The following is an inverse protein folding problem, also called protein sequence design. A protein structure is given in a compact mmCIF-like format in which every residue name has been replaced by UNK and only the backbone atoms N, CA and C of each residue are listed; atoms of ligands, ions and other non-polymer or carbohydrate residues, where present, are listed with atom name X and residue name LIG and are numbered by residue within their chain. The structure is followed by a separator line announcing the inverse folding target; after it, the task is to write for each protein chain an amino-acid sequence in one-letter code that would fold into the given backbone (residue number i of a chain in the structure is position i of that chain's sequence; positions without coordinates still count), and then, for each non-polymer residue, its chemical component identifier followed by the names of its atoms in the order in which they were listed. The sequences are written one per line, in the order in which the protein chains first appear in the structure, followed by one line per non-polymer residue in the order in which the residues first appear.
data_IF_930492233435
#
_entry.id   IF_930492233435
#
_cell.length_a   1.000
_cell.length_b   1.000
_cell.length_c   1.000
_cell.angle_alpha   90.00
_cell.angle_beta   90.00
_cell.angle_gamma   90.00
#
_symmetry.space_group_name_H-M   'P 1'
#
loop_
_entity.id
_entity.type
_entity.pdbx_description
1 polymer ?
#
# COMPACT_ATOMS: atom_id res chain seq x y z
N UNK A 1 -15.86 -8.62 -22.23
CA UNK A 1 -15.24 -7.91 -20.46
C UNK A 1 -14.94 -6.83 -20.67
N UNK A 2 -15.09 -5.44 -20.02
CA UNK A 2 -14.35 -4.06 -20.19
C UNK A 2 -12.68 -4.56 -19.82
N UNK A 3 -12.18 -4.12 -20.39
CA UNK A 3 -10.57 -4.45 -20.12
C UNK A 3 -9.82 -2.89 -19.14
N UNK A 4 -9.44 -3.33 -18.38
CA UNK A 4 -9.44 -2.61 -16.85
C UNK A 4 -8.54 -1.10 -17.48
N UNK A 5 -7.82 -0.98 -18.51
CA UNK A 5 -7.38 -0.01 -19.08
C UNK A 5 -8.59 1.24 -19.56
N UNK A 6 -9.36 0.60 -19.84
CA UNK A 6 -10.86 1.94 -19.95
C UNK A 6 -11.24 2.23 -18.77
N UNK A 7 -11.22 1.59 -17.77
CA UNK A 7 -11.80 1.92 -16.36
C UNK A 7 -10.69 3.04 -15.68
N UNK A 8 -9.67 2.72 -15.79
CA UNK A 8 -8.59 3.00 -15.79
C UNK A 8 -8.51 4.67 -16.00
N UNK A 9 -8.62 4.93 -17.37
CA UNK A 9 -8.82 5.95 -17.77
C UNK A 9 -9.35 6.80 -17.57
N UNK A 10 -10.97 6.26 -17.37
CA UNK A 10 -12.56 6.57 -16.61
C UNK A 10 -11.84 6.73 -15.22
N UNK A 11 -11.33 6.81 -14.26
CA UNK A 11 -10.74 6.87 -13.09
C UNK A 11 -9.56 7.90 -13.02
N UNK A 12 -9.22 8.19 -14.36
CA UNK A 12 -8.10 9.11 -14.53
C UNK A 12 -8.84 10.23 -14.40
N UNK A 13 -9.23 10.69 -15.25
CA UNK A 13 -10.94 11.38 -15.03
C UNK A 13 -11.29 12.41 -14.33
N UNK A 14 -11.84 10.79 -13.25
CA UNK A 14 -12.47 11.39 -12.31
C UNK A 14 -11.66 12.13 -11.20
N UNK A 15 -10.56 11.44 -10.55
CA UNK A 15 -9.23 11.84 -10.08
C UNK A 15 -8.92 13.29 -10.36
N UNK A 16 -8.46 13.60 -11.40
CA UNK A 16 -8.86 15.08 -12.20
C UNK A 16 -9.59 16.18 -11.66
N UNK A 17 -10.91 15.42 -11.78
CA UNK A 17 -12.52 15.97 -11.10
C UNK A 17 -11.95 16.90 -10.02
N UNK A 18 -11.60 15.81 -8.97
CA UNK A 18 -11.59 16.11 -7.66
C UNK A 18 -10.32 16.28 -6.96
N UNK A 19 -9.67 16.55 -7.68
CA UNK A 19 -8.23 17.73 -7.56
C UNK A 19 -8.54 19.01 -7.32
N UNK A 20 -9.62 19.34 -8.06
CA UNK A 20 -10.46 20.79 -7.64
C UNK A 20 -11.20 20.57 -6.82
N UNK A 21 -11.73 20.01 -6.02
CA UNK A 21 -12.48 19.81 -5.02
C UNK A 21 -12.18 20.49 -3.94
N UNK A 22 -12.14 21.67 -3.43
CA UNK A 22 -12.16 22.57 -2.69
C UNK A 22 -12.48 22.27 -1.14
N UNK A 23 -13.80 22.01 -1.23
CA UNK A 23 -14.81 21.77 0.36
C UNK A 23 -14.70 20.31 -0.01
N UNK A 24 -14.91 19.81 1.40
CA UNK A 24 -15.22 18.25 1.63
C UNK A 24 -16.60 18.04 1.37
N UNK A 25 -17.49 17.99 0.66
CA UNK A 25 -18.66 17.29 0.64
C UNK A 25 -18.46 15.95 -0.14
N UNK A 26 -17.48 15.22 1.06
CA UNK A 26 -17.17 13.92 0.40
C UNK A 26 -18.00 12.66 0.24
N UNK A 27 -18.68 12.47 -0.84
CA UNK A 27 -19.53 11.44 -0.47
C UNK A 27 -18.63 10.36 -0.79
N UNK A 28 -18.47 9.74 0.25
CA UNK A 28 -17.72 8.68 0.88
C UNK A 28 -18.30 7.25 0.15
N UNK A 29 -19.68 7.11 0.20
CA UNK A 29 -20.56 5.87 -0.53
C UNK A 29 -20.13 5.70 -2.26
N UNK A 30 -20.07 6.99 -2.67
CA UNK A 30 -20.07 7.24 -4.14
C UNK A 30 -18.24 6.48 -4.40
N UNK A 31 -17.39 7.36 -3.65
CA UNK A 31 -16.15 6.14 -4.00
C UNK A 31 -16.05 5.18 -3.20
N UNK A 32 -16.68 4.70 -2.69
CA UNK A 32 -16.95 3.32 -2.64
C UNK A 32 -17.52 2.15 -3.46
N UNK A 33 -18.36 2.49 -4.31
CA UNK A 33 -19.19 2.30 -5.33
C UNK A 33 -17.71 2.31 -6.44
N UNK A 34 -17.17 3.40 -6.78
CA UNK A 34 -15.95 3.46 -7.47
C UNK A 34 -15.32 2.46 -7.17
N UNK A 35 -14.85 2.03 -5.61
CA UNK A 35 -14.14 0.85 -5.45
C UNK A 35 -14.18 -0.49 -5.84
N UNK A 36 -15.81 -0.45 -5.79
CA UNK A 36 -16.13 -1.84 -5.76
C UNK A 36 -16.33 -2.42 -7.35
N UNK A 37 -16.62 -0.93 -8.14
CA UNK A 37 -16.38 -1.28 -9.81
C UNK A 37 -15.05 -1.62 -10.46
N UNK A 38 -13.97 -0.85 -9.56
CA UNK A 38 -12.77 -1.29 -9.72
C UNK A 38 -12.01 -2.85 -9.23
N UNK A 39 -12.45 -3.03 -8.42
CA UNK A 39 -11.91 -4.49 -7.67
C UNK A 39 -13.23 -5.39 -8.99
N UNK A 40 -14.50 -5.21 -9.31
CA UNK A 40 -15.07 -5.98 -10.27
C UNK A 40 -14.36 -6.07 -11.26
N UNK A 41 -13.75 -4.90 -11.84
CA UNK A 41 -13.06 -5.00 -13.06
C UNK A 41 -11.88 -5.91 -13.22
N UNK A 42 -10.81 -5.77 -12.57
CA UNK A 42 -10.05 -6.20 -12.39
C UNK A 42 -9.98 -8.06 -11.99
N UNK A 43 -11.15 -8.23 -10.76
CA UNK A 43 -11.37 -9.51 -10.50
C UNK A 43 -11.67 -10.36 -11.58
N UNK A 44 -12.41 -9.98 -12.91
CA UNK A 44 -13.41 -10.80 -13.74
C UNK A 44 -12.21 -10.58 -14.81
N UNK A 45 -11.33 -9.28 -15.10
CA UNK A 45 -10.81 -9.68 -16.19
C UNK A 45 -9.59 -10.99 -16.79
N UNK A 46 -9.16 -11.31 -15.52
CA UNK A 46 -7.92 -12.41 -15.01
C UNK A 46 -7.44 -12.23 -13.86
N UNK A 47 -6.52 -13.51 -13.23
CA UNK A 47 -5.91 -13.56 -12.24
C UNK A 47 -4.75 -13.91 -12.62
N UNK A 48 -3.51 -12.88 -12.13
CA UNK A 48 -1.98 -13.06 -12.52
C UNK A 48 -1.42 -14.63 -11.86
N UNK A 49 -0.07 -14.33 -12.21
CA UNK A 49 0.88 -15.53 -11.83
C UNK A 49 0.31 -16.01 -10.16
N UNK A 50 0.31 -14.99 -9.17
CA UNK A 50 0.55 -15.35 -7.77
C UNK A 50 -1.26 -15.83 -7.48
N UNK A 51 -2.03 -14.90 -7.72
CA UNK A 51 -3.20 -15.68 -8.23
C UNK A 51 -3.54 -17.71 -8.13
N UNK A 52 -2.60 -17.84 -9.40
CA UNK A 52 -2.73 -18.86 -9.76
C UNK A 52 -2.67 -19.90 -8.50
N UNK A 53 -1.45 -19.87 -7.90
CA UNK A 53 -0.95 -20.54 -6.40
C UNK A 53 -2.33 -20.14 -5.39
N UNK A 54 -2.60 -18.93 -4.99
CA UNK A 54 -3.91 -18.71 -3.63
C UNK A 54 -5.04 -19.21 -4.72
N UNK A 55 -5.04 -19.64 -5.75
CA UNK A 55 -6.61 -20.14 -5.91
C UNK A 55 -6.48 -22.13 -6.14
N UNK A 56 -5.18 -22.28 -6.47
CA UNK A 56 -5.03 -23.62 -6.16
C UNK A 56 -5.02 -24.11 -4.24
N UNK A 57 -4.38 -22.95 -3.83
CA UNK A 57 -4.92 -23.63 -2.56
C UNK A 57 -6.11 -23.42 -1.68
N UNK A 58 -6.97 -22.84 -2.20
CA UNK A 58 -8.67 -22.48 -1.58
C UNK A 58 -9.14 -23.95 -2.24
N UNK A 59 -8.71 -24.52 -3.15
CA UNK A 59 -9.36 -26.53 -3.13
C UNK A 59 -8.61 -27.32 -2.15
N UNK A 60 -7.66 -27.07 -1.24
CA UNK A 60 -6.94 -27.74 -0.53
C UNK A 60 -7.99 -28.46 0.57
N UNK A 61 -8.11 -29.33 1.38
CA UNK A 61 -7.92 -29.55 2.39
C UNK A 61 -7.77 -28.43 4.20
N UNK A 62 -8.70 -28.37 4.81
CA UNK A 62 -8.09 -28.09 6.12
C UNK A 62 -6.85 -28.45 6.57
N UNK A 63 -6.52 -29.46 6.51
CA UNK A 63 -5.69 -30.43 7.08
C UNK A 63 -4.25 -29.55 6.75
N UNK A 64 -4.32 -29.11 5.73
CA UNK A 64 -3.08 -28.58 4.98
C UNK A 64 -2.69 -27.48 5.31
N UNK A 65 -3.82 -26.37 5.95
CA UNK A 65 -3.68 -25.28 6.61
C UNK A 65 -2.93 -25.14 7.65
N UNK A 66 -3.19 -26.26 8.79
CA UNK A 66 -2.12 -26.31 9.75
C UNK A 66 -0.68 -26.55 9.41
N UNK A 67 0.33 -26.56 7.86
CA UNK A 67 1.40 -26.15 7.31
C UNK A 67 1.72 -24.88 8.03
N UNK A 68 3.61 -24.94 8.45
CA UNK A 68 4.19 -24.02 9.27
C UNK A 68 3.99 -22.99 8.00
N UNK A 69 3.76 -22.97 6.34
CA UNK A 69 3.80 -22.12 5.32
C UNK A 69 2.68 -21.15 5.53
N UNK A 70 1.64 -22.17 5.63
CA UNK A 70 0.25 -21.53 5.83
C UNK A 70 0.15 -20.15 7.25
N UNK A 71 0.45 -21.02 8.28
CA UNK A 71 0.69 -20.64 9.67
C UNK A 71 1.18 -19.49 10.21
N UNK A 72 2.28 -18.64 9.21
CA UNK A 72 3.07 -17.99 8.77
C UNK A 72 2.23 -16.37 8.89
N UNK A 73 1.29 -16.47 7.90
CA UNK A 73 0.04 -15.55 7.78
C UNK A 73 -1.33 -15.67 8.00
N UNK A 74 -1.30 -16.15 8.81
CA UNK A 74 -2.73 -16.83 9.75
C UNK A 74 -4.17 -16.35 8.84
N UNK A 75 -4.23 -15.15 8.98
CA UNK A 75 -5.35 -14.66 8.45
C UNK A 75 -5.70 -14.24 7.33
N UNK A 76 -4.94 -14.32 6.09
CA UNK A 76 -5.06 -14.22 4.58
C UNK A 76 -5.09 -15.87 4.34
N UNK A 77 -4.83 -16.68 5.06
CA UNK A 77 -4.90 -17.84 4.27
C UNK A 77 -6.67 -18.54 5.06
N UNK A 78 -6.63 -18.28 6.15
CA UNK A 78 -8.35 -18.96 6.69
C UNK A 78 -9.11 -18.41 6.24
N UNK A 79 -9.22 -17.10 6.31
CA UNK A 79 -9.97 -16.05 6.33
C UNK A 79 -10.20 -16.19 4.48
N UNK A 80 -9.68 -16.19 3.64
CA UNK A 80 -9.85 -16.61 1.74
C UNK A 80 -10.54 -17.99 1.94
N UNK A 81 -10.29 -18.96 2.78
CA UNK A 81 -11.03 -20.48 2.42
C UNK A 81 -12.03 -20.44 3.13
N UNK A 82 -12.13 -19.94 4.14
CA UNK A 82 -13.25 -20.02 4.94
C UNK A 82 -14.47 -18.94 4.04
N UNK A 83 -14.00 -18.01 3.31
CA UNK A 83 -14.90 -17.31 2.60
C UNK A 83 -15.32 -18.17 1.15
N UNK A 84 -14.41 -19.04 0.83
CA UNK A 84 -14.28 -20.12 -0.18
C UNK A 84 -15.64 -21.15 0.07
N UNK A 85 -15.01 -21.89 0.82
CA UNK A 85 -16.12 -23.16 1.93
C UNK A 85 -17.89 -22.84 1.74
N UNK A 86 -17.91 -21.74 2.23
CA UNK A 86 -19.20 -21.24 3.15
C UNK A 86 -19.89 -19.96 2.71
N UNK A 87 -19.28 -19.43 1.36
CA UNK A 87 -19.85 -18.32 0.91
C UNK A 87 -20.24 -18.05 -0.48
N UNK A 88 -19.01 -18.94 -1.40
CA UNK A 88 -19.39 -18.76 -2.60
C UNK A 88 -19.26 -19.84 -3.59
N UNK A 89 -18.18 -20.38 -3.03
CA UNK A 89 -17.36 -21.54 -3.81
C UNK A 89 -16.61 -21.63 -5.11
N UNK A 90 -16.34 -19.91 -5.49
CA UNK A 90 -15.60 -19.48 -6.51
C UNK A 90 -14.66 -18.44 -6.33
N UNK A 91 -13.13 -18.37 -6.90
CA UNK A 91 -12.11 -17.42 -6.04
C UNK A 91 -12.78 -16.30 -6.36
N UNK A 92 -13.01 -15.96 -7.94
CA UNK A 92 -13.53 -14.60 -8.07
C UNK A 92 -14.15 -13.64 -7.08
N UNK A 93 -15.04 -14.18 -6.73
CA UNK A 93 -16.16 -13.50 -5.46
C UNK A 93 -15.41 -13.74 -4.15
N UNK A 94 -14.67 -14.78 -3.91
CA UNK A 94 -13.70 -14.97 -2.68
C UNK A 94 -12.74 -13.55 -2.73
N UNK A 95 -12.09 -13.05 -3.68
CA UNK A 95 -11.51 -11.99 -3.83
C UNK A 95 -12.27 -10.70 -3.83
N UNK A 96 -13.45 -11.08 -4.23
CA UNK A 96 -14.08 -9.41 -4.67
C UNK A 96 -14.42 -9.30 -3.00
N UNK A 97 -15.04 -10.27 -2.26
CA UNK A 97 -15.56 -10.23 -1.07
C UNK A 97 -14.78 -9.44 0.04
N UNK A 98 -13.23 -10.06 -0.17
CA UNK A 98 -11.96 -9.29 0.88
C UNK A 98 -11.76 -7.93 0.26
N UNK A 99 -11.89 -7.85 -1.04
CA UNK A 99 -11.59 -5.82 -1.61
C UNK A 99 -12.97 -5.28 -1.16
N UNK A 100 -14.11 -5.76 -0.41
CA UNK A 100 -14.84 -5.16 -0.36
C UNK A 100 -15.20 -4.68 1.27
N UNK A 101 -14.28 -6.15 2.27
CA UNK A 101 -13.80 -5.58 3.45
C UNK A 101 -13.43 -4.60 3.31
N UNK A 102 -12.10 -4.75 2.80
CA UNK A 102 -10.74 -4.00 2.70
C UNK A 102 -11.04 -2.24 2.53
N UNK A 103 -11.76 -2.15 1.63
CA UNK A 103 -11.80 -0.82 0.69
C UNK A 103 -13.03 -0.69 1.96
N UNK A 104 -14.12 -1.22 2.74
CA UNK A 104 -14.84 -0.50 3.74
C UNK A 104 -13.84 0.12 4.94
N UNK A 105 -12.84 -0.51 5.43
CA UNK A 105 -11.87 0.12 6.30
C UNK A 105 -11.41 1.04 5.46
N UNK A 106 -10.78 1.01 4.51
CA UNK A 106 -10.07 2.11 3.80
C UNK A 106 -11.04 3.17 3.53
N UNK A 107 -12.46 3.47 3.70
CA UNK A 107 -13.32 4.27 3.41
C UNK A 107 -13.15 5.19 4.69
N UNK A 108 -13.28 4.35 6.19
CA UNK A 108 -13.38 4.05 7.20
C UNK A 108 -12.57 5.01 7.79
N UNK A 109 -11.40 4.78 6.91
CA UNK A 109 -9.78 5.42 7.54
C UNK A 109 -9.39 6.74 7.00
N UNK A 110 -10.08 7.00 5.22
CA UNK A 110 -9.83 8.23 5.04
C UNK A 110 -11.11 9.53 5.35
N UNK A 111 -12.37 8.74 5.77
CA UNK A 111 -13.56 9.57 6.28
C UNK A 111 -12.54 10.22 7.89
N UNK A 112 -12.42 9.22 8.72
CA UNK A 112 -11.83 9.29 9.79
C UNK A 112 -10.34 10.76 9.71
N UNK A 113 -9.79 10.35 8.83
CA UNK A 113 -8.20 11.58 8.62
C UNK A 113 -9.03 12.68 7.46
N UNK A 114 -10.08 12.61 7.47
CA UNK A 114 -10.70 13.80 6.40
C UNK A 114 -10.22 14.29 5.32
N UNK A 115 -9.32 12.74 4.05
CA UNK A 115 -8.93 12.78 3.52
C UNK A 115 -9.83 13.14 2.23
N UNK A 116 -9.42 14.27 1.25
CA UNK A 116 -10.11 14.73 -0.06
C UNK A 116 -10.31 13.27 -0.94
N UNK A 117 -11.17 13.59 -1.95
CA UNK A 117 -11.58 12.01 -3.17
C UNK A 117 -10.38 11.85 -3.66
N UNK A 118 -9.99 12.75 -4.32
CA UNK A 118 -8.54 12.61 -5.36
C UNK A 118 -7.72 11.32 -4.53
N UNK A 119 -7.66 11.67 -3.51
CA UNK A 119 -6.76 10.92 -2.25
C UNK A 119 -6.83 8.96 -2.53
N UNK A 120 -8.06 8.98 -2.72
CA UNK A 120 -9.00 7.12 -3.22
C UNK A 120 -8.11 6.61 -4.31
N UNK A 121 -8.35 7.75 -5.39
CA UNK A 121 -8.25 7.51 -6.78
C UNK A 121 -6.55 7.67 -7.23
N UNK A 122 -5.98 8.59 -6.47
CA UNK A 122 -4.89 8.13 -6.79
C UNK A 122 -3.87 7.01 -5.83
N UNK A 123 -4.45 6.52 -4.86
CA UNK A 123 -4.03 5.55 -4.48
C UNK A 123 -4.30 4.13 -4.98
N UNK A 124 -5.45 3.76 -5.65
CA UNK A 124 -5.79 2.76 -6.74
C UNK A 124 -4.96 2.97 -8.21
N UNK A 125 -4.82 4.33 -8.62
CA UNK A 125 -4.12 4.18 -9.92
C UNK A 125 -2.48 4.39 -9.35
N UNK A 126 -2.03 4.48 -8.40
CA UNK A 126 -1.08 4.36 -8.47
C UNK A 126 -0.07 3.04 -8.33
N UNK A 127 0.80 2.86 -9.56
CA UNK A 127 1.68 1.45 -10.20
C UNK A 127 1.38 0.85 -8.72
N UNK A 128 2.52 0.89 -7.63
CA UNK A 128 2.24 -0.16 -6.39
C UNK A 128 0.59 -1.08 -6.11
N UNK A 129 -0.16 -0.09 -6.22
CA UNK A 129 -1.60 -0.35 -5.61
C UNK A 129 -1.98 -1.41 -6.86
N UNK A 130 -1.90 -1.03 -8.27
CA UNK A 130 -2.26 -2.08 -9.41
C UNK A 130 -1.31 -3.17 -9.27
N UNK A 131 -0.14 -3.11 -9.01
CA UNK A 131 0.86 -4.23 -8.69
C UNK A 131 0.25 -5.26 -7.88
N UNK A 132 -0.07 -4.52 -6.64
CA UNK A 132 -0.64 -5.50 -5.36
C UNK A 132 -2.13 -6.02 -5.75
N UNK A 133 -2.75 -5.34 -6.07
CA UNK A 133 -4.29 -5.96 -6.56
C UNK A 133 -4.17 -7.13 -7.53
N UNK A 134 -3.05 -7.36 -8.66
CA UNK A 134 -2.68 -8.29 -9.33
C UNK A 134 -1.91 -9.10 -9.16
N UNK A 135 -0.73 -9.29 -8.42
CA UNK A 135 0.57 -9.85 -7.98
C UNK A 135 0.64 -9.93 -6.48
N UNK A 136 1.15 -9.12 -5.88
CA UNK A 136 1.18 -9.54 -4.43
C UNK A 136 0.19 -9.08 -3.40
N UNK A 137 -1.12 -9.60 -3.40
CA UNK A 137 -2.46 -8.83 -2.96
C UNK A 137 -2.18 -9.61 -1.38
N UNK A 138 -1.75 -10.31 -0.86
CA UNK A 138 -1.91 -10.57 0.37
C UNK A 138 -0.67 -9.62 1.35
N UNK A 139 0.27 -9.03 0.64
CA UNK A 139 1.01 -7.68 1.50
C UNK A 139 0.42 -6.43 0.76
N UNK A 140 -0.49 -6.44 -0.35
CA UNK A 140 -1.34 -5.25 -0.52
C UNK A 140 -2.58 -5.09 0.20
N UNK A 141 -3.57 -6.21 0.64
CA UNK A 141 -3.99 -6.46 2.78
C UNK A 141 -3.38 -5.73 3.29
N UNK A 142 -2.51 -5.74 3.41
CA UNK A 142 -1.34 -6.04 4.75
C UNK A 142 -0.93 -4.35 4.78
N UNK A 143 -0.60 -3.87 3.61
CA UNK A 143 -0.84 -2.87 3.29
C UNK A 143 -1.91 -1.10 4.21
N UNK A 144 -2.96 -1.87 3.74
CA UNK A 144 -4.18 -1.10 4.64
C UNK A 144 -4.00 -0.92 5.99
N UNK A 145 -3.66 -1.75 6.68
CA UNK A 145 -3.34 -1.92 8.03
C UNK A 145 -1.95 -1.35 8.64
N UNK A 146 -1.00 -1.53 7.86
CA UNK A 146 0.37 -0.72 7.91
C UNK A 146 0.28 0.96 8.08
N UNK A 147 -0.72 1.23 6.87
CA UNK A 147 -0.86 2.78 6.70
C UNK A 147 -1.80 3.41 7.88
N UNK A 148 -3.00 2.22 8.36
CA UNK A 148 -3.60 2.57 9.59
C UNK A 148 -2.86 2.87 10.64
N UNK A 149 -1.75 1.72 11.08
CA UNK A 149 -1.07 1.60 11.92
C UNK A 149 -0.36 2.98 12.26
N UNK A 150 0.66 3.27 11.08
CA UNK A 150 1.41 4.41 11.09
C UNK A 150 0.72 6.21 10.73
N UNK A 151 -0.43 6.11 10.26
CA UNK A 151 -1.13 6.88 9.74
C UNK A 151 -2.75 7.55 11.09
N UNK A 152 -3.20 5.87 11.49
CA UNK A 152 -4.44 7.13 12.28
C UNK A 152 -4.38 7.73 13.09
N UNK A 153 -4.36 9.35 12.81
CA UNK A 153 -4.49 10.16 13.73
C UNK A 153 -5.85 10.19 14.73
N UNK A 154 -5.88 9.20 16.36
CA UNK A 154 -6.78 9.87 16.61
C UNK A 154 -5.67 10.43 18.22
N UNK A 155 -6.25 11.91 17.48
CA UNK A 155 -6.17 13.25 18.67
C UNK A 155 -6.70 12.86 20.06
N UNK A 156 -7.18 11.70 20.08
CA UNK A 156 -8.18 11.37 21.21
C UNK A 156 -7.52 10.34 22.15
N UNK A 157 -6.44 9.27 21.20
CA UNK A 157 -6.31 8.06 21.76
C UNK A 157 -5.33 7.91 22.61
N UNK A 158 -4.96 8.32 23.90
CA UNK A 158 -4.46 7.43 24.77
C UNK A 158 -3.76 6.16 24.53
N UNK A 159 -4.59 5.59 23.70
CA UNK A 159 -3.92 4.15 23.85
C UNK A 159 -3.19 3.74 22.38
N UNK A 160 -1.75 3.62 22.92
CA UNK A 160 -1.06 3.72 21.87
C UNK A 160 -0.91 1.97 21.14
N UNK A 161 -2.23 1.48 22.25
CA UNK A 161 -2.32 0.10 21.52
C UNK A 161 -2.78 -0.76 20.34
N UNK A 162 -4.13 0.60 19.82
CA UNK A 162 -4.50 0.66 18.87
C UNK A 162 -3.35 0.41 17.03
N UNK A 163 -2.04 0.95 17.42
CA UNK A 163 -1.26 1.33 16.20
C UNK A 163 -0.68 -0.37 16.31
N UNK A 164 -0.27 -0.55 17.46
CA UNK A 164 0.69 -1.87 17.51
C UNK A 164 -0.54 -3.16 16.90
N UNK A 165 -1.91 -3.03 17.10
CA UNK A 165 -3.04 -4.00 17.08
C UNK A 165 -3.09 -3.85 15.20
N UNK A 166 -3.01 -3.19 14.53
CA UNK A 166 -3.05 -2.77 13.24
C UNK A 166 -1.98 -3.70 12.72
N UNK A 167 -0.53 -3.15 13.37
CA UNK A 167 0.78 -3.74 12.69
C UNK A 167 0.50 -4.94 12.82
N UNK A 168 -0.27 -5.67 14.32
CA UNK A 168 -0.44 -6.93 14.18
C UNK A 168 -1.47 -7.83 13.33
N UNK A 169 -2.08 -7.50 13.08
CA UNK A 169 -2.93 -7.92 11.76
C UNK A 169 -2.52 -7.42 10.36
N UNK A 170 -1.44 -6.30 10.30
CA UNK A 170 -0.52 -6.97 9.02
C UNK A 170 0.37 -7.46 8.83
N UNK A 171 0.93 -8.07 9.80
CA UNK A 171 1.68 -9.09 10.31
C UNK A 171 1.24 -10.68 10.01
N UNK A 172 0.00 -10.44 10.58
CA UNK A 172 -0.87 -12.04 10.28
C UNK A 172 -1.24 -11.73 8.96
N UNK A 173 -1.31 -10.94 8.10
CA UNK A 173 -1.86 -11.16 6.97
C UNK A 173 -0.16 -10.90 5.81
N UNK A 174 0.62 -10.89 6.33
CA UNK A 174 1.93 -10.71 5.30
C UNK A 174 3.38 -10.42 6.68
N UNK A 175 3.86 -10.98 6.78
CA UNK A 175 5.00 -11.52 7.53
C UNK A 175 5.83 -9.97 7.61
N UNK A 176 6.02 -9.86 6.24
CA UNK A 176 7.09 -8.37 6.16
C UNK A 176 6.96 -7.35 6.88
N UNK A 177 5.29 -6.98 7.19
CA UNK A 177 4.86 -6.22 7.68
C UNK A 177 5.74 -5.49 8.76
N UNK A 178 5.88 -6.57 9.51
CA UNK A 178 7.06 -6.13 11.02
C UNK A 178 7.88 -5.28 10.29
N UNK A 179 8.99 -5.05 9.64
CA UNK A 179 9.72 -4.28 9.22
C UNK A 179 9.28 -2.84 9.55
N UNK A 180 7.73 -2.27 9.05
CA UNK A 180 7.40 -1.50 9.45
C UNK A 180 6.94 -0.81 10.82
N UNK A 181 7.44 -1.41 12.11
CA UNK A 181 7.58 -1.09 12.91
C UNK A 181 7.98 0.00 13.73
N UNK A 182 9.48 0.54 12.85
CA UNK A 182 10.37 1.50 13.42
C UNK A 182 9.07 3.27 13.29
N UNK A 183 8.17 2.80 12.05
CA UNK A 183 7.12 3.74 11.97
C UNK A 183 6.59 4.27 12.63
N UNK A 184 6.12 3.42 13.72
CA UNK A 184 5.02 3.94 14.89
C UNK A 184 6.07 4.74 16.16
N UNK A 185 7.42 4.29 16.25
CA UNK A 185 8.23 4.67 17.13
C UNK A 185 8.75 6.31 16.91
N UNK A 186 8.75 6.61 15.61
CA UNK A 186 8.67 7.92 14.32
C UNK A 186 7.75 8.69 14.47
N UNK A 187 6.40 8.12 14.54
CA UNK A 187 5.40 8.98 14.68
C UNK A 187 5.30 9.57 15.96
N UNK A 188 5.65 9.12 17.16
CA UNK A 188 5.48 8.98 17.94
C UNK A 188 7.17 10.31 18.94
N UNK A 189 7.85 10.31 17.70
CA UNK A 189 9.08 11.35 17.81
C UNK A 189 10.24 10.26 18.75
N UNK A 190 9.74 9.20 18.53
CA UNK A 190 10.36 8.30 19.96
C UNK A 190 11.91 7.88 18.85
N UNK A 191 13.06 9.05 18.56
CA UNK A 191 13.67 8.51 17.06
C UNK A 191 14.50 7.52 17.94
N UNK A 192 15.01 7.68 19.04
CA UNK A 192 15.88 6.32 19.69
C UNK A 192 15.64 4.82 19.62
N UNK A 193 14.51 4.92 19.96
CA UNK A 193 13.34 3.47 20.02
C UNK A 193 13.43 3.18 18.09
N UNK A 194 13.14 4.24 17.25
CA UNK A 194 12.95 4.03 16.06
C UNK A 194 14.37 3.21 15.45
N UNK A 195 15.77 4.20 15.63
CA UNK A 195 16.51 3.40 15.60
C UNK A 195 17.43 2.17 15.78
N UNK A 196 16.89 1.60 17.19
CA UNK A 196 17.10 0.64 17.74
C UNK A 196 16.08 -0.79 17.45
N UNK A 197 14.56 -0.52 16.96
CA UNK A 197 13.77 -1.01 16.74
C UNK A 197 14.29 -1.27 15.21
N UNK A 198 14.71 -0.18 14.15
CA UNK A 198 15.45 -0.95 13.12
C UNK A 198 16.36 -1.69 13.11
N UNK A 199 17.37 -1.12 13.44
CA UNK A 199 18.75 -2.11 14.01
C UNK A 199 18.34 -3.54 14.53
N UNK A 200 17.70 -3.67 15.77
CA UNK A 200 17.32 -5.37 15.95
C UNK A 200 16.36 -5.78 14.80
N UNK A 201 15.46 -5.32 13.99
CA UNK A 201 14.76 -5.93 12.70
C UNK A 201 16.19 -6.04 12.01
N UNK A 202 17.14 -5.55 11.45
CA UNK A 202 18.09 -5.91 10.47
C UNK A 202 18.54 -7.26 11.25
N UNK A 203 19.01 -6.96 12.19
CA UNK A 203 19.73 -8.35 13.10
C UNK A 203 18.97 -9.56 13.30
N UNK A 204 17.94 -9.17 13.47
CA UNK A 204 16.62 -10.59 13.77
C UNK A 204 16.65 -10.95 12.35
N UNK A 205 16.41 -10.35 10.98
CA UNK A 205 16.10 -10.60 10.05
C UNK A 205 17.70 -11.14 9.39
N UNK A 206 18.92 -10.82 9.82
CA UNK A 206 20.22 -11.22 9.27
C UNK A 206 20.26 -12.87 9.86
N UNK A 207 19.97 -12.98 11.04
CA UNK A 207 20.24 -14.29 11.55
C UNK A 207 19.16 -15.10 11.75
N UNK A 208 17.93 -15.09 11.50
CA UNK A 208 16.63 -15.91 11.30
C UNK A 208 15.93 -15.60 10.09
N UNK A 209 16.29 -14.74 9.21
CA UNK A 209 15.53 -14.74 7.83
C UNK A 209 16.38 -15.71 6.57
N UNK A 210 17.20 -16.62 6.85
CA UNK A 210 18.07 -17.32 6.12
C UNK A 210 17.46 -18.61 6.03
N UNK A 211 15.87 -18.83 6.41
CA UNK A 211 15.36 -20.02 6.42
C UNK A 211 14.51 -20.20 4.53
N UNK A 212 15.47 -19.92 3.33
CA UNK A 212 14.74 -20.11 2.18
C UNK A 212 15.09 -19.13 1.44
N UNK A 213 16.07 -19.27 0.72
CA UNK A 213 16.52 -18.03 -0.63
C UNK A 213 15.93 -18.56 -1.50
N UNK A 214 14.78 -19.35 -1.55
CA UNK A 214 14.09 -19.25 -2.86
C UNK A 214 14.33 -17.99 -4.03
N UNK A 215 15.07 -18.48 -5.00
CA UNK A 215 15.40 -17.70 -5.84
C UNK A 215 14.38 -17.42 -7.00
N UNK A 216 12.90 -17.67 -6.34
CA UNK A 216 12.16 -17.25 -6.88
C UNK A 216 11.83 -15.78 -7.43
N UNK A 217 12.28 -15.51 -8.84
CA UNK A 217 12.68 -13.93 -9.04
C UNK A 217 11.17 -13.67 -9.64
N UNK A 218 9.81 -13.57 -9.20
CA UNK A 218 8.71 -13.28 -9.53
C UNK A 218 8.66 -11.60 -9.52
N UNK A 219 8.89 -11.34 -11.08
CA UNK A 219 8.57 -10.09 -11.54
C UNK A 219 10.08 -9.17 -12.27
N UNK A 220 9.43 -8.81 -13.46
CA UNK A 220 10.71 -8.37 -14.15
C UNK A 220 10.96 -6.69 -13.77
N UNK A 221 10.54 -6.50 -12.95
CA UNK A 221 10.65 -4.65 -12.15
C UNK A 221 11.59 -4.38 -11.51
N UNK A 222 12.91 -4.05 -12.16
CA UNK A 222 13.77 -3.92 -11.37
C UNK A 222 14.32 -2.68 -10.19
N UNK A 223 14.87 -3.70 -9.16
CA UNK A 223 14.72 -2.89 -7.74
C UNK A 223 14.71 -1.23 -8.13
N UNK A 224 15.74 -0.75 -8.86
CA UNK A 224 16.13 0.90 -8.77
C UNK A 224 14.47 1.57 -9.67
N UNK A 225 13.68 0.60 -9.91
CA UNK A 225 12.34 1.26 -10.34
C UNK A 225 12.08 1.80 -8.93
N UNK A 226 11.68 1.47 -7.98
CA UNK A 226 11.44 1.48 -6.66
C UNK A 226 12.09 2.70 -6.25
N UNK A 227 13.24 2.62 -6.49
CA UNK A 227 14.06 4.32 -5.68
C UNK A 227 13.87 5.03 -6.25
N UNK A 228 14.02 5.11 -7.70
CA UNK A 228 13.63 6.33 -8.30
C UNK A 228 11.88 6.74 -8.21
N UNK A 229 11.21 5.91 -8.14
CA UNK A 229 9.66 6.43 -7.63
C UNK A 229 9.89 7.11 -6.55
N UNK A 230 10.69 6.80 -5.27
CA UNK A 230 10.97 7.12 -4.17
C UNK A 230 11.44 8.42 -4.06
N UNK A 231 12.42 8.59 -5.02
CA UNK A 231 13.14 9.34 -5.28
C UNK A 231 12.15 11.06 -5.55
N UNK A 232 11.85 10.72 -6.78
CA UNK A 232 10.57 11.43 -7.40
C UNK A 232 9.17 12.05 -6.12
N UNK A 233 9.00 11.25 -5.24
CA UNK A 233 8.33 11.95 -4.07
C UNK A 233 8.94 12.97 -3.33
N UNK A 234 10.18 12.44 -3.11
CA UNK A 234 11.15 13.35 -2.28
C UNK A 234 11.40 14.49 -2.97
N UNK A 235 11.77 14.55 -4.43
CA UNK A 235 11.72 15.68 -5.56
C UNK A 235 10.91 16.63 -5.20
N UNK A 236 9.43 15.86 -5.15
CA UNK A 236 8.01 16.86 -4.82
C UNK A 236 8.11 17.49 -4.02
N UNK A 237 8.04 16.31 -2.58
CA UNK A 237 8.05 17.48 -1.12
C UNK A 237 9.78 18.21 -0.72
N UNK A 238 10.56 18.39 -1.94
CA UNK A 238 11.46 19.05 -1.54
C UNK A 238 10.91 20.76 -2.54
N UNK A 239 10.32 20.65 -3.49
CA UNK A 239 9.73 21.38 -4.24
C UNK A 239 8.95 22.12 -3.64
N UNK A 240 7.77 21.34 -3.14
CA UNK A 240 7.15 22.00 -2.07
C UNK A 240 7.23 23.17 -0.74
N UNK A 241 8.32 22.94 -0.39
CA UNK A 241 9.24 23.29 0.40
C UNK A 241 10.12 24.53 0.44
N UNK A 242 10.13 24.86 -1.27
CA UNK A 242 11.09 25.51 -1.34
C UNK A 242 12.39 25.22 -1.41
N UNK A 243 12.83 24.03 -1.13
CA UNK A 243 13.84 23.29 -1.29
C UNK A 243 14.60 23.48 0.61
N UNK A 244 14.09 23.98 1.07
CA UNK A 244 14.33 24.54 2.42
C UNK A 244 13.85 23.24 3.28
N UNK A 245 15.03 22.53 3.80
CA UNK A 245 14.68 21.39 4.60
C UNK A 245 14.78 21.70 6.52
N UNK A 246 12.89 21.39 6.84
CA UNK A 246 13.24 21.56 8.78
C UNK A 246 13.15 19.64 9.15
N UNK A 247 14.73 19.36 9.30
CA UNK A 247 14.85 18.33 9.78
C UNK A 247 13.76 17.70 11.09
N UNK A 248 13.85 18.92 12.05
CA UNK A 248 12.98 18.70 13.42
C UNK A 248 12.11 18.82 13.41
N UNK A 249 11.23 17.61 13.79
CA UNK A 249 9.46 17.25 14.13
C UNK A 249 8.70 17.17 12.34
N UNK A 250 9.76 16.86 11.75
CA UNK A 250 8.97 16.61 9.95
C UNK A 250 8.59 15.08 9.94
N UNK A 251 7.77 15.02 9.84
CA UNK A 251 7.74 13.28 9.75
C UNK A 251 7.64 13.02 8.15
N UNK A 252 6.92 13.64 7.33
CA UNK A 252 7.80 13.38 5.70
C UNK A 252 9.05 12.58 5.61
N UNK A 253 9.69 13.79 6.24
CA UNK A 253 11.41 13.50 5.97
C UNK A 253 12.07 12.69 6.61
N UNK A 254 11.51 12.22 8.21
CA UNK A 254 12.18 11.54 8.81
C UNK A 254 11.63 9.97 7.70
N UNK A 255 10.41 9.91 7.59
CA UNK A 255 9.76 8.67 6.76
C UNK A 255 11.07 8.19 6.00
N UNK A 256 10.84 8.96 4.88
CA UNK A 256 11.86 8.97 3.84
C UNK A 256 13.09 8.68 4.31
N UNK A 257 14.01 9.00 5.08
CA UNK A 257 15.08 8.35 5.64
C UNK A 257 14.92 7.23 5.99
N UNK A 258 14.38 6.95 6.89
CA UNK A 258 14.03 5.67 7.26
C UNK A 258 13.82 4.41 6.31
N UNK A 259 13.12 5.35 5.37
CA UNK A 259 12.49 4.37 3.68
C UNK A 259 13.67 4.27 3.34
N UNK A 260 14.48 4.86 2.55
CA UNK A 260 15.70 4.55 2.30
C UNK A 260 16.65 3.64 2.72
N UNK A 261 16.64 3.73 4.21
CA UNK A 261 17.36 2.71 5.25
C UNK A 261 16.83 1.23 5.04
N UNK A 262 15.33 1.14 5.46
CA UNK A 262 14.75 -0.35 4.86
C UNK A 262 15.14 -0.52 3.69
N UNK A 263 14.40 0.27 2.69
CA UNK A 263 14.68 -0.32 0.94
C UNK A 263 16.25 -1.30 0.38
N UNK A 264 17.06 -0.11 1.01
CA UNK A 264 18.95 -0.13 0.82
C UNK A 264 18.89 -1.70 1.80
N UNK A 265 18.74 -1.94 2.79
CA UNK A 265 18.35 -3.30 3.77
C UNK A 265 17.79 -4.27 2.85
N UNK A 266 16.67 -4.12 2.17
CA UNK A 266 15.70 -4.94 1.88
C UNK A 266 16.79 -5.51 0.52
N UNK A 267 17.17 -4.60 -0.30
CA UNK A 267 17.89 -5.19 -1.18
C UNK A 267 19.00 -5.81 -1.33
N UNK A 268 20.17 -5.27 -0.13
CA UNK A 268 21.17 -6.26 0.33
C UNK A 268 20.82 -7.58 0.98
N UNK A 269 20.18 -7.54 1.64
CA UNK A 269 19.91 -9.14 2.74
C UNK A 269 18.49 -9.59 2.30
N UNK A 270 17.45 -9.52 1.46
CA UNK A 270 16.59 -9.88 1.27
C UNK A 270 16.72 -10.54 -0.30
N UNK A 271 15.59 -11.51 -0.67
CA UNK A 271 15.59 -11.97 -1.86
C UNK A 271 15.04 -11.13 -2.95
N UNK A 272 15.19 -10.95 -4.26
CA UNK A 272 14.40 -9.98 -5.28
C UNK A 272 13.17 -10.10 -5.20
N UNK A 273 12.62 -10.89 -4.89
CA UNK A 273 10.73 -10.77 -4.89
C UNK A 273 10.56 -10.31 -3.66
N UNK A 274 11.15 -10.63 -2.28
CA UNK A 274 10.81 -10.01 -1.34
C UNK A 274 11.36 -8.32 -1.20
N UNK A 275 12.86 -7.99 -1.79
CA UNK A 275 12.96 -6.97 -1.63
C UNK A 275 11.37 -5.72 -2.52
N UNK A 276 11.44 -6.06 -3.56
CA UNK A 276 10.15 -5.70 -4.09
C UNK A 276 9.10 -5.42 -3.39
N UNK A 277 8.48 -6.55 -2.77
CA UNK A 277 7.40 -5.91 -1.49
C UNK A 277 7.98 -5.16 -0.69
N UNK A 278 8.89 -5.12 -0.45
CA UNK A 278 8.97 -3.96 0.65
C UNK A 278 9.28 -2.76 0.28
N UNK A 279 9.48 -2.64 -1.08
CA UNK A 279 9.79 -1.53 -1.96
C UNK A 279 8.07 -0.96 -2.21
N UNK A 280 7.79 -1.54 -2.66
CA UNK A 280 5.86 -1.06 -2.77
C UNK A 280 4.83 -0.93 -1.48
N UNK A 281 5.22 -1.81 -0.26
CA UNK A 281 4.90 -1.18 0.82
C UNK A 281 5.28 0.39 1.12
N UNK A 282 6.99 0.88 1.04
CA UNK A 282 7.24 1.96 1.38
C UNK A 282 7.41 2.99 0.54
N UNK A 283 6.56 2.90 -0.80
CA UNK A 283 6.19 3.94 -1.60
C UNK A 283 4.88 4.07 -1.59
N UNK A 284 3.89 2.98 -0.85
CA UNK A 284 2.84 3.97 -0.02
C UNK A 284 2.69 4.46 0.98
N UNK A 285 3.52 3.81 1.73
CA UNK A 285 3.94 5.13 2.97
C UNK A 285 4.59 6.26 2.71
N UNK A 286 5.33 6.16 1.97
CA UNK A 286 5.68 7.85 1.11
C UNK A 286 4.44 8.44 0.69
N UNK A 287 3.85 8.17 -0.39
CA UNK A 287 2.42 8.52 -0.71
C UNK A 287 1.61 8.94 0.71
N UNK A 288 1.57 8.29 1.61
CA UNK A 288 0.80 8.39 1.99
C UNK A 288 1.18 9.83 3.25
N UNK A 289 2.64 9.96 3.65
CA UNK A 289 2.91 10.74 3.86
C UNK A 289 2.83 12.34 3.23
N UNK A 290 3.29 11.98 2.17
CA UNK A 290 3.12 13.39 1.42
C UNK A 290 1.72 13.80 1.16
N UNK A 291 0.37 13.00 1.12
CA UNK A 291 -0.34 13.82 0.99
C UNK A 291 -0.71 14.22 2.14
N UNK A 292 -0.77 13.66 3.97
CA UNK A 292 -0.84 14.14 4.68
C UNK A 292 -0.27 15.10 5.27
N UNK A 293 0.82 15.53 4.62
CA UNK A 293 1.59 16.85 4.33
C UNK A 293 1.22 17.91 3.71
N UNK A 294 1.16 17.53 2.42
CA UNK A 294 0.06 18.16 1.47
C UNK A 294 -0.96 18.75 1.81
N UNK A 295 -2.27 17.76 2.71
CA UNK A 295 -3.44 18.36 2.86
C UNK A 295 -3.21 18.91 4.42
N UNK A 296 -2.26 18.42 5.52
CA UNK A 296 -2.65 18.69 6.69
C UNK A 296 -1.55 19.78 7.05
N UNK A 297 -0.26 19.81 6.73
CA UNK A 297 0.25 20.54 7.10
C UNK A 297 1.22 22.21 6.40
N UNK A 298 0.59 21.78 4.60
CA UNK A 298 1.06 22.45 3.96
C UNK A 298 0.15 23.45 4.15
N UNK A 299 0.48 24.91 4.16
CA UNK A 299 0.04 26.34 4.45
C UNK A 299 0.17 27.04 3.51
N UNK A 300 -0.71 26.49 2.37
CA UNK A 300 -0.77 27.44 0.92
C UNK A 300 -2.34 27.58 0.36
N UNK A 301 -2.37 28.90 -0.03
CA UNK A 301 -3.37 29.44 -0.53
C UNK A 301 -3.79 28.08 -1.61
N UNK A 302 -5.63 28.01 -1.73
CA UNK A 302 -6.22 26.84 -2.70
C UNK A 302 -6.21 27.01 -3.61
N UNK A 303 -5.86 27.61 -4.35
CA UNK A 303 -5.95 27.67 -6.24
C UNK A 303 -4.09 26.94 -6.34
N UNK A 304 -3.35 27.45 -5.45
CA UNK A 304 -1.69 26.76 -5.51
C UNK A 304 -2.20 25.12 -4.95
N UNK A 305 -2.42 25.15 -3.89
CA UNK A 305 -2.80 23.40 -3.70
C UNK A 305 -3.93 22.56 -4.81
N UNK A 306 -4.65 23.03 -5.63
CA UNK A 306 -5.76 22.14 -6.60
C UNK A 306 -4.41 22.01 -7.67
N UNK A 307 -3.69 23.58 -8.14
CA UNK A 307 -2.63 23.56 -8.88
C UNK A 307 -1.55 21.77 -8.75
N UNK A 308 -1.11 22.06 -7.48
CA UNK A 308 -0.19 20.92 -6.99
C UNK A 308 -1.03 19.51 -6.91
N UNK A 309 -2.33 19.69 -6.05
CA UNK A 309 -2.74 17.95 -6.81
C UNK A 309 -2.92 17.22 -8.12
N UNK A 310 -3.28 18.39 -8.86
CA UNK A 310 -3.12 17.90 -10.40
C UNK A 310 -1.35 17.44 -10.79
N UNK A 311 -1.22 18.29 -10.65
CA UNK A 311 0.66 17.81 -11.20
C UNK A 311 1.11 16.52 -9.98
N UNK A 312 0.84 15.97 -8.83
CA UNK A 312 0.78 15.15 -8.10
C UNK A 312 0.63 14.16 -8.60
N UNK A 313 -1.15 14.08 -8.75
CA UNK A 313 -1.94 12.87 -9.24
C UNK A 313 -1.84 12.55 -10.71
N UNK A 314 -1.34 13.27 -11.66
CA UNK A 314 -1.00 13.04 -13.25
C UNK A 314 0.54 12.09 -13.59
N UNK A 315 1.13 12.77 -12.60
CA UNK A 315 3.08 12.19 -12.14
C UNK A 315 2.70 10.79 -11.89
N UNK A 316 1.72 10.80 -10.68
CA UNK A 316 1.95 9.06 -9.97
C UNK A 316 1.04 8.68 -11.16
N UNK A 317 0.00 8.76 -11.19
CA UNK A 317 -0.90 7.88 -12.33
C UNK A 317 -0.21 7.52 -13.81
N UNK A 318 0.11 8.53 -14.23
CA UNK A 318 1.36 8.33 -15.41
C UNK A 318 2.18 7.33 -15.19
N UNK A 319 3.16 7.28 -14.34
CA UNK A 319 3.89 6.51 -13.84
C UNK A 319 3.73 4.96 -13.70
N UNK A 320 2.19 4.35 -13.89
CA UNK A 320 1.70 3.19 -13.60
C UNK A 320 1.34 2.67 -15.10
N UNK A 321 1.21 3.93 -15.92
CA UNK A 321 1.44 3.55 -17.85
C UNK A 321 2.55 3.71 -18.28
N UNK A 322 3.94 3.76 -17.63
CA UNK A 322 4.80 4.17 -17.65
C UNK A 322 5.62 2.59 -17.68
N UNK A 323 5.73 2.48 -16.28
CA UNK A 323 6.36 1.01 -15.95
C UNK A 323 5.43 -0.59 -16.70
N UNK A 324 6.21 -0.64 -17.48
CA UNK A 324 6.06 -1.78 -18.26
C UNK A 324 5.14 -2.89 -17.43
N UNK A 325 5.38 -3.76 -16.42
CA UNK A 325 4.62 -4.47 -15.38
C UNK A 325 3.22 -4.17 -15.31
N UNK A 326 3.09 -3.09 -14.66
CA UNK A 326 1.20 -2.34 -14.48
C UNK A 326 0.69 -1.84 -15.23
N UNK A 327 1.24 -1.70 -16.81
CA UNK A 327 0.38 -1.44 -17.44
C UNK A 327 0.04 -2.73 -18.34
N UNK A 328 0.78 -4.14 -18.07
CA UNK A 328 0.76 -5.07 -18.74
C UNK A 328 -0.22 -5.56 -18.01
N UNK A 329 -0.73 -5.49 -16.84
CA UNK A 329 -1.64 -5.81 -16.07
C UNK A 329 -3.08 -4.99 -16.01
N UNK A 330 -2.67 -3.85 -16.94
CA UNK A 330 -3.95 -3.14 -17.23
C UNK A 330 -4.48 -3.66 -18.64
N UNK A 331 -3.28 -3.69 -19.35
CA UNK A 331 -3.77 -4.37 -20.48
C UNK A 331 -4.22 -5.79 -20.53
N UNK A 332 -3.86 -7.30 -19.96
CA UNK A 332 -3.60 -8.54 -20.53
C UNK A 332 -2.88 -9.09 -21.53
N UNK A 333 -1.59 -8.42 -21.30
CA UNK A 333 -0.89 -9.12 -21.65
C UNK A 333 0.02 -9.80 -20.88
#
# INVERSE_FOLDING_TARGET
MIEPVYIYFIYYLIGMLYCFKIKPNINYFLIFCLLLIWSFALRSYGLSNDFVTYISTLDLDWYYYYDTYYLREPLYWLSSKFIYENISNNPVYVYFILDTIFFLFFCMFCKKNKLPEYVFIVFILFFPSIMGFQNVYRQFLATYFILFSIFNNSEYDKKDLISYFYLLIAFLLHNTAILFLPYIFLKKKKYLLTIMSFVFLVVAFYFFGDGGRSSSDTGDVNPLVYMLAISILFLFYLFLNNFKIKYKDNFFLNSFVLSIGLYVFSIIIMAGGQSKRVGMIILLINLFALLFFLEKDLRIKNYNKVIIRLILFCVLSLIAVLVPSSRDMLVGT
#
